data_IF_026490678118
#
_entry.id   IF_026490678118
#
_cell.length_a   1.000
_cell.length_b   1.000
_cell.length_c   1.000
_cell.angle_alpha   90.00
_cell.angle_beta   90.00
_cell.angle_gamma   90.00
#
_symmetry.space_group_name_H-M   'P 1'
#
loop_
_entity.id
_entity.type
_entity.pdbx_description
1 polymer ?
#
# COMPACT_ATOMS: atom_id res chain seq x y z
N UNK A 1 7.08 -47.49 -31.52
CA UNK A 1 5.95 -48.08 -30.97
C UNK A 1 5.85 -47.43 -29.79
N UNK A 2 4.96 -46.17 -29.56
CA UNK A 2 4.64 -45.60 -28.47
C UNK A 2 3.29 -44.93 -28.82
N UNK A 3 2.11 -45.67 -28.31
CA UNK A 3 0.90 -45.23 -28.63
C UNK A 3 0.47 -44.29 -27.63
N UNK A 4 -0.10 -43.09 -28.26
CA UNK A 4 -1.06 -41.94 -27.27
C UNK A 4 -2.33 -43.14 -27.27
N UNK A 5 -2.86 -42.88 -25.87
CA UNK A 5 -4.36 -43.73 -25.63
C UNK A 5 -5.12 -42.45 -24.76
N UNK A 6 -6.25 -42.13 -25.45
CA UNK A 6 -7.21 -41.20 -24.71
C UNK A 6 -8.30 -41.80 -23.89
N UNK A 7 -8.70 -41.87 -23.50
CA UNK A 7 -10.14 -42.24 -22.52
C UNK A 7 -10.21 -41.48 -21.31
N UNK A 8 -11.30 -40.27 -21.58
CA UNK A 8 -12.81 -40.33 -20.87
C UNK A 8 -12.87 -40.50 -19.46
N UNK A 9 -12.85 -39.62 -18.92
CA UNK A 9 -13.35 -39.27 -17.38
C UNK A 9 -15.00 -39.20 -17.18
N UNK A 10 -15.90 -40.08 -16.87
CA UNK A 10 -16.96 -40.16 -16.40
C UNK A 10 -17.41 -40.62 -15.38
N UNK A 11 -18.04 -40.14 -14.15
CA UNK A 11 -18.59 -40.84 -13.01
C UNK A 11 -19.22 -39.52 -12.40
N UNK A 12 -20.62 -39.99 -13.07
CA UNK A 12 -22.33 -39.77 -12.18
C UNK A 12 -22.01 -39.74 -10.59
N UNK A 13 -23.15 -38.66 -10.43
CA UNK A 13 -24.13 -38.46 -9.33
C UNK A 13 -25.19 -38.01 -9.34
N UNK A 14 -26.26 -39.34 -9.05
CA UNK A 14 -27.84 -38.55 -9.26
C UNK A 14 -28.48 -38.60 -7.53
N UNK A 15 -29.55 -37.72 -7.82
CA UNK A 15 -30.74 -38.29 -6.47
C UNK A 15 -31.72 -37.48 -6.53
N UNK A 16 -32.72 -38.19 -7.30
CA UNK A 16 -34.19 -38.03 -6.77
C UNK A 16 -35.18 -36.62 -6.63
N UNK A 17 -35.82 -36.75 -7.55
CA UNK A 17 -37.40 -37.11 -7.96
C UNK A 17 -38.70 -36.37 -6.72
N UNK A 18 -39.48 -37.03 -7.62
CA UNK A 18 -41.23 -36.43 -6.77
C UNK A 18 -41.99 -35.07 -7.36
N UNK A 19 -42.68 -34.89 -8.77
CA UNK A 19 -43.64 -36.06 -8.45
C UNK A 19 -44.99 -35.21 -8.54
N UNK A 20 -46.28 -34.92 -9.73
CA UNK A 20 -47.39 -34.62 -10.18
C UNK A 20 -47.38 -35.01 -11.49
N UNK A 21 -48.90 -35.88 -11.46
CA UNK A 21 -49.35 -36.51 -12.27
C UNK A 21 -49.93 -35.64 -13.49
N UNK A 22 -50.78 -36.56 -14.40
CA UNK A 22 -51.96 -36.46 -15.14
C UNK A 22 -53.21 -35.55 -14.61
N UNK A 23 -53.67 -35.42 -15.89
CA UNK A 23 -54.25 -35.48 -17.16
C UNK A 23 -55.00 -34.82 -17.92
N UNK A 24 -55.01 -34.59 -19.31
CA UNK A 24 -55.73 -33.84 -20.22
C UNK A 24 -57.10 -34.51 -20.27
N UNK A 25 -57.89 -33.38 -20.65
CA UNK A 25 -59.19 -33.57 -21.94
C UNK A 25 -59.50 -32.46 -21.80
N UNK A 26 -59.58 -31.50 -22.89
CA UNK A 26 -61.08 -31.59 -24.01
C UNK A 26 -62.21 -30.58 -23.58
N UNK A 27 -62.68 -30.02 -24.72
CA UNK A 27 -62.79 -29.42 -25.56
C UNK A 27 -63.86 -28.12 -25.62
N UNK A 28 -64.11 -27.42 -26.58
CA UNK A 28 -65.55 -27.13 -27.34
C UNK A 28 -65.45 -25.32 -26.90
N UNK A 29 -64.81 -24.64 -28.17
CA UNK A 29 -66.30 -23.74 -28.98
C UNK A 29 -66.75 -22.89 -28.52
N UNK A 30 -67.21 -21.46 -27.96
CA UNK A 30 -67.05 -20.56 -29.79
C UNK A 30 -67.95 -19.46 -29.61
N UNK A 31 -67.26 -18.32 -30.51
CA UNK A 31 -67.53 -17.03 -30.91
C UNK A 31 -68.41 -16.46 -30.16
N UNK A 32 -67.96 -15.30 -30.60
CA UNK A 32 -68.30 -13.83 -31.29
C UNK A 32 -68.92 -12.80 -30.37
N UNK A 33 -68.45 -11.89 -29.91
CA UNK A 33 -69.02 -10.17 -30.85
C UNK A 33 -69.92 -9.53 -29.85
N UNK A 34 -69.83 -8.44 -30.02
CA UNK A 34 -69.62 -7.53 -28.62
C UNK A 34 -70.91 -6.55 -28.98
N UNK A 35 -71.10 -5.90 -27.63
CA UNK A 35 -72.05 -4.79 -27.49
C UNK A 35 -71.80 -3.76 -26.22
N UNK A 36 -71.87 -2.56 -26.64
CA UNK A 36 -71.78 -0.90 -25.74
C UNK A 36 -72.78 -0.73 -25.12
N UNK A 37 -72.37 -0.41 -24.13
CA UNK A 37 -73.75 0.57 -23.32
C UNK A 37 -73.02 0.72 -22.16
N UNK A 38 -72.41 2.24 -21.68
CA UNK A 38 -72.17 3.15 -20.84
C UNK A 38 -73.74 3.94 -20.50
N UNK A 39 -74.25 4.85 -19.56
CA UNK A 39 -73.53 5.18 -17.96
C UNK A 39 -74.33 5.06 -16.75
N UNK A 40 -73.85 5.11 -15.62
CA UNK A 40 -74.33 6.34 -14.60
C UNK A 40 -73.52 6.64 -13.41
N UNK A 41 -73.51 7.62 -13.12
CA UNK A 41 -72.49 7.97 -11.67
C UNK A 41 -73.59 7.81 -10.70
N UNK A 42 -72.96 7.60 -9.41
CA UNK A 42 -73.48 8.29 -8.23
C UNK A 42 -72.33 7.81 -7.52
N UNK A 43 -71.78 9.37 -7.51
CA UNK A 43 -71.25 9.58 -6.50
C UNK A 43 -71.56 9.56 -4.69
N UNK A 44 -70.94 8.61 -3.91
CA UNK A 44 -70.61 8.56 -2.22
C UNK A 44 -69.61 8.99 -1.81
N UNK A 45 -69.64 9.59 -0.66
CA UNK A 45 -68.83 10.24 0.01
C UNK A 45 -66.88 9.75 0.36
N UNK A 46 -66.48 9.94 0.57
CA UNK A 46 -65.08 9.90 1.32
C UNK A 46 -64.68 8.76 1.80
N UNK A 47 -64.72 7.63 2.24
CA UNK A 47 -64.32 6.37 2.92
C UNK A 47 -63.16 6.95 3.93
N UNK A 48 -63.47 6.39 4.83
CA UNK A 48 -61.98 6.77 6.08
C UNK A 48 -60.66 6.06 5.51
N UNK A 49 -59.69 6.64 4.78
CA UNK A 49 -58.44 6.34 4.38
C UNK A 49 -57.97 5.04 6.16
N UNK A 50 -58.25 3.97 5.93
CA UNK A 50 -57.33 3.42 6.62
C UNK A 50 -55.61 3.36 6.23
N UNK A 51 -55.29 3.94 6.95
CA UNK A 51 -53.77 4.02 6.33
C UNK A 51 -52.92 2.54 6.30
N UNK A 52 -52.17 2.05 5.08
CA UNK A 52 -52.11 1.28 4.54
C UNK A 52 -50.97 1.44 6.27
N UNK A 53 -50.92 -0.57 6.60
CA UNK A 53 -49.97 -0.62 7.66
C UNK A 53 -48.72 -0.49 6.72
N UNK A 54 -47.62 0.38 7.07
CA UNK A 54 -46.53 1.22 7.25
C UNK A 54 -45.61 -0.19 7.37
N UNK A 55 -45.46 -0.88 6.04
CA UNK A 55 -44.53 -1.72 5.86
C UNK A 55 -43.21 -1.72 6.32
N UNK A 56 -42.96 -1.83 7.28
CA UNK A 56 -41.82 -1.61 7.98
C UNK A 56 -40.60 -1.68 7.01
N UNK A 57 -40.14 -1.44 6.22
CA UNK A 57 -38.78 -1.13 5.25
C UNK A 57 -37.83 -1.99 5.60
N UNK A 58 -38.10 -3.23 5.34
CA UNK A 58 -37.48 -4.78 5.58
C UNK A 58 -36.09 -3.85 5.00
N UNK A 59 -35.49 -2.69 4.71
CA UNK A 59 -34.20 -2.07 4.60
C UNK A 59 -34.04 -1.01 5.41
N UNK A 60 -34.97 -1.16 6.25
CA UNK A 60 -34.94 0.18 7.58
C UNK A 60 -34.05 -0.36 8.27
N UNK A 61 -33.72 -1.52 9.11
CA UNK A 61 -32.60 -2.21 9.57
C UNK A 61 -31.34 -2.43 8.66
N UNK A 62 -31.34 -2.11 7.26
CA UNK A 62 -29.88 -1.97 6.85
C UNK A 62 -29.32 -0.49 6.39
N UNK A 63 -30.96 0.14 6.86
CA UNK A 63 -30.43 1.55 7.46
C UNK A 63 -29.56 1.79 8.53
N UNK A 64 -30.09 1.24 9.38
CA UNK A 64 -29.49 1.21 10.59
C UNK A 64 -28.43 0.32 10.55
N UNK A 65 -28.14 -1.13 10.29
CA UNK A 65 -26.51 -1.58 9.80
C UNK A 65 -25.52 -0.97 8.82
N UNK A 66 -26.38 0.19 8.01
CA UNK A 66 -25.15 0.77 7.40
C UNK A 66 -24.85 2.05 8.44
N UNK A 67 -25.54 2.25 9.50
CA UNK A 67 -25.45 3.47 10.16
C UNK A 67 -24.44 2.69 11.50
N UNK A 68 -24.38 1.13 11.48
CA UNK A 68 -23.70 0.60 12.55
C UNK A 68 -21.93 0.09 12.00
N UNK A 69 -22.15 0.68 10.61
CA UNK A 69 -20.25 0.61 9.79
C UNK A 69 -19.56 1.42 10.96
N UNK A 70 -20.45 2.66 11.69
CA UNK A 70 -19.83 3.72 12.66
C UNK A 70 -19.52 3.13 14.08
N UNK A 71 -20.11 1.73 14.45
CA UNK A 71 -19.89 1.41 15.71
C UNK A 71 -18.29 1.80 16.72
N UNK A 72 -17.29 1.56 16.00
CA UNK A 72 -16.59 1.76 17.12
C UNK A 72 -16.34 2.77 17.56
N UNK A 73 -16.33 2.48 19.41
CA UNK A 73 -15.98 4.12 19.83
C UNK A 73 -14.47 4.64 19.68
N UNK A 74 -14.37 5.91 19.43
CA UNK A 74 -13.19 6.70 18.77
C UNK A 74 -11.92 6.35 20.02
N UNK A 75 -10.86 6.14 19.46
CA UNK A 75 -10.11 5.90 20.73
C UNK A 75 -9.52 7.25 21.25
N UNK A 76 -9.62 7.59 22.24
CA UNK A 76 -8.52 8.57 23.20
C UNK A 76 -7.13 9.33 22.22
N UNK A 77 -7.02 10.14 21.57
CA UNK A 77 -5.74 10.19 21.03
C UNK A 77 -5.56 9.99 19.69
N UNK A 78 -6.37 9.41 18.98
CA UNK A 78 -6.08 9.18 17.93
C UNK A 78 -6.82 9.72 17.08
N UNK A 79 -6.60 9.82 15.37
CA UNK A 79 -7.77 10.46 14.63
C UNK A 79 -8.37 9.23 14.10
N UNK A 80 -9.51 9.61 13.40
CA UNK A 80 -10.33 8.88 12.44
C UNK A 80 -10.62 9.47 10.86
N UNK A 81 -9.90 8.41 10.01
CA UNK A 81 -10.35 8.85 8.49
C UNK A 81 -11.74 7.94 8.17
N UNK A 82 -12.61 8.43 7.34
CA UNK A 82 -13.89 7.76 6.90
C UNK A 82 -13.40 7.80 5.43
N UNK A 83 -13.42 6.45 4.80
CA UNK A 83 -13.14 5.91 3.46
C UNK A 83 -14.22 7.03 2.41
N UNK A 84 -13.54 7.17 1.22
CA UNK A 84 -14.45 7.81 -0.17
C UNK A 84 -14.43 7.06 -1.14
N UNK A 85 -14.81 6.65 -2.35
CA UNK A 85 -14.75 6.27 -3.23
C UNK A 85 -13.27 6.72 -3.58
N UNK A 86 -12.35 5.49 -4.39
CA UNK A 86 -11.06 5.74 -5.24
C UNK A 86 -10.94 6.80 -6.00
N UNK A 87 -10.62 7.92 -6.39
CA UNK A 87 -10.51 8.76 -7.34
C UNK A 87 -8.82 8.43 -8.56
N UNK A 88 -8.65 7.18 -8.12
CA UNK A 88 -7.83 6.71 -9.56
C UNK A 88 -8.46 5.76 -10.37
N UNK A 89 -7.83 6.25 -11.65
CA UNK A 89 -8.25 5.23 -12.57
C UNK A 89 -7.96 3.86 -12.81
N UNK A 90 -9.60 3.30 -12.78
CA UNK A 90 -9.49 2.04 -12.66
C UNK A 90 -9.85 1.25 -11.52
N UNK A 91 -9.93 2.13 -10.37
CA UNK A 91 -10.33 2.00 -8.96
C UNK A 91 -11.73 2.20 -8.34
N UNK A 92 -12.27 2.29 -9.48
CA UNK A 92 -13.66 2.70 -9.48
C UNK A 92 -15.20 2.02 -8.63
N UNK A 93 -14.48 0.89 -8.06
CA UNK A 93 -15.20 0.06 -7.01
C UNK A 93 -14.22 -0.03 -5.61
N UNK A 94 -13.09 0.94 -5.44
CA UNK A 94 -12.78 0.82 -4.50
C UNK A 94 -12.97 2.21 -3.52
N UNK A 95 -12.31 1.66 -2.36
CA UNK A 95 -12.46 3.06 -1.06
C UNK A 95 -11.18 3.49 -0.76
N UNK A 96 -11.39 4.44 -0.41
CA UNK A 96 -9.70 5.22 -0.03
C UNK A 96 -10.24 6.16 1.16
N UNK A 97 -9.03 6.22 2.59
CA UNK A 97 -9.54 6.66 3.36
C UNK A 97 -7.86 7.52 3.10
N UNK A 98 -7.61 8.84 2.97
CA UNK A 98 -6.27 9.69 2.98
C UNK A 98 -5.94 10.04 4.49
N UNK A 99 -4.88 9.76 5.11
CA UNK A 99 -4.10 10.08 6.57
C UNK A 99 -3.42 11.34 6.30
N UNK A 100 -2.66 11.02 5.72
CA UNK A 100 -1.74 12.18 4.65
C UNK A 100 -2.23 12.80 3.43
N UNK A 101 -2.34 13.83 3.64
CA UNK A 101 -2.48 14.12 1.79
C UNK A 101 -0.84 14.44 1.20
N UNK A 102 -1.01 14.31 -0.36
CA UNK A 102 -0.46 14.35 -0.71
C UNK A 102 0.34 15.96 -0.64
N UNK A 103 2.30 15.72 -0.37
CA UNK A 103 3.05 16.72 -0.52
C UNK A 103 4.45 16.53 -1.25
N UNK A 104 4.72 17.89 -1.38
CA UNK A 104 6.12 18.16 -2.10
C UNK A 104 7.38 17.22 -1.28
N UNK A 105 7.09 17.32 0.02
CA UNK A 105 7.65 16.83 0.94
C UNK A 105 8.10 14.64 1.17
N UNK A 106 8.68 14.81 1.56
CA UNK A 106 8.63 13.06 1.94
C UNK A 106 8.29 12.88 3.22
N UNK A 107 7.13 12.24 3.88
CA UNK A 107 6.44 12.14 5.06
C UNK A 107 7.59 10.49 5.27
N UNK A 108 7.72 10.43 6.64
CA UNK A 108 8.43 8.93 7.50
C UNK A 108 7.26 9.24 8.63
N UNK A 109 7.28 7.92 9.10
CA UNK A 109 6.87 7.75 10.73
C UNK A 109 6.16 6.43 10.44
N UNK A 110 5.38 6.32 11.95
CA UNK A 110 5.06 5.05 12.51
C UNK A 110 3.20 5.01 12.27
N UNK A 111 2.65 4.49 11.60
CA UNK A 111 1.35 4.70 11.42
C UNK A 111 1.20 3.09 12.34
N UNK A 112 0.33 3.86 13.57
CA UNK A 112 -1.29 2.69 13.74
C UNK A 112 -2.10 2.75 13.47
N UNK A 113 -2.65 1.86 13.04
CA UNK A 113 -3.65 1.74 12.64
C UNK A 113 -5.28 0.73 13.38
N UNK A 114 -6.05 1.06 13.18
CA UNK A 114 -7.80 -0.05 13.85
C UNK A 114 -8.63 0.45 12.57
N UNK A 115 -8.46 -0.85 11.86
CA UNK A 115 -10.17 0.21 10.84
C UNK A 115 -10.98 -1.18 11.09
N UNK A 116 -12.38 -0.57 10.50
CA UNK A 116 -13.71 -1.86 10.37
C UNK A 116 -13.54 -2.74 9.78
N UNK A 117 -12.37 -3.03 8.76
CA UNK A 117 -12.67 -4.61 7.82
C UNK A 117 -11.13 -4.43 7.48
N UNK A 118 -10.67 -5.47 6.99
CA UNK A 118 -9.47 -5.84 6.63
C UNK A 118 -8.98 -4.87 5.10
N UNK A 119 -7.94 -3.99 5.41
CA UNK A 119 -7.52 -2.70 4.64
C UNK A 119 -6.14 -3.26 3.62
N UNK A 120 -5.74 -2.58 2.96
CA UNK A 120 -4.73 -2.19 2.59
C UNK A 120 -4.01 -0.65 3.01
N UNK A 121 -2.57 -1.17 3.09
CA UNK A 121 -1.91 0.41 3.41
C UNK A 121 -1.30 0.93 2.12
N UNK A 122 -1.61 2.15 2.17
CA UNK A 122 -1.14 2.79 0.78
C UNK A 122 -0.11 4.17 1.03
N UNK A 123 1.35 4.13 0.50
CA UNK A 123 2.09 4.96 0.61
C UNK A 123 2.66 5.30 -0.74
N UNK A 124 2.12 6.83 -1.25
CA UNK A 124 2.54 6.96 -2.88
C UNK A 124 3.76 8.25 -2.79
N UNK A 125 4.63 7.93 -3.72
CA UNK A 125 5.80 8.44 -4.35
C UNK A 125 5.50 9.16 -5.26
N UNK A 126 5.90 10.44 -5.77
CA UNK A 126 5.17 11.32 -7.11
C UNK A 126 5.05 12.59 -6.43
N UNK A 127 5.05 13.27 -7.69
CA UNK A 127 4.74 13.18 -9.15
C UNK A 127 6.07 12.26 -9.47
N UNK A 128 5.88 10.87 -9.66
CA UNK A 128 6.90 10.40 -10.94
C UNK A 128 7.46 11.10 -12.47
N UNK A 129 8.56 11.04 -12.65
CA UNK A 129 9.57 11.51 -13.81
C UNK A 129 8.87 10.54 -14.98
N UNK A 130 8.73 11.32 -16.41
CA UNK A 130 8.09 10.29 -17.42
C UNK A 130 9.22 9.34 -17.78
N UNK A 131 10.26 9.23 -17.38
CA UNK A 131 11.25 8.02 -17.84
C UNK A 131 11.41 6.86 -16.55
N UNK A 132 10.40 7.30 -15.57
CA UNK A 132 10.40 6.28 -14.56
C UNK A 132 9.17 5.48 -14.86
N UNK A 133 9.55 3.98 -14.25
CA UNK A 133 8.92 2.89 -14.85
C UNK A 133 8.20 1.77 -13.72
N UNK A 134 7.19 2.38 -12.57
CA UNK A 134 7.33 1.49 -11.57
C UNK A 134 6.29 0.68 -11.77
N UNK A 135 6.26 -0.66 -10.98
CA UNK A 135 5.59 -1.50 -11.23
C UNK A 135 3.62 -1.47 -11.17
N UNK A 136 3.70 -0.65 -9.89
CA UNK A 136 2.33 0.11 -9.44
C UNK A 136 2.27 1.05 -9.70
N UNK A 137 1.49 2.12 -10.60
CA UNK A 137 1.27 3.03 -10.80
C UNK A 137 -0.32 3.69 -10.59
N UNK A 138 -0.18 4.57 -9.82
CA UNK A 138 -1.39 5.44 -9.61
C UNK A 138 -2.14 6.68 -10.21
N UNK A 139 -2.83 7.28 -10.85
CA UNK A 139 -2.96 8.23 -11.43
C UNK A 139 -4.42 8.56 -11.51
N UNK A 140 -4.80 9.90 -10.34
CA UNK A 140 -5.76 10.25 -9.94
C UNK A 140 -6.69 11.21 -11.25
N UNK A 141 -6.18 12.26 -12.19
CA UNK A 141 -6.05 12.85 -13.01
C UNK A 141 -6.26 12.78 -14.62
N UNK A 142 -5.32 11.12 -14.73
CA UNK A 142 -4.82 10.72 -15.91
C UNK A 142 -3.68 11.34 -16.76
N UNK A 143 -2.58 12.15 -16.08
CA UNK A 143 -2.01 12.78 -16.38
C UNK A 143 -0.11 12.86 -14.72
N UNK A 144 -1.16 13.14 -13.80
CA UNK A 144 0.13 13.13 -12.53
C UNK A 144 -0.42 11.73 -11.86
N UNK A 145 1.39 11.14 -12.34
CA UNK A 145 1.74 9.55 -12.35
C UNK A 145 1.94 9.14 -11.12
N UNK A 146 1.62 8.56 -9.83
CA UNK A 146 2.34 8.28 -8.35
C UNK A 146 2.38 6.91 -8.42
N UNK A 147 4.17 6.03 -8.00
CA UNK A 147 4.38 5.52 -7.86
C UNK A 147 3.24 5.48 -6.32
N UNK A 148 2.65 3.41 -6.32
CA UNK A 148 1.56 3.12 -5.54
C UNK A 148 2.74 1.70 -4.51
N UNK A 149 3.05 2.05 -3.63
CA UNK A 149 3.05 0.95 -2.42
C UNK A 149 1.98 0.37 -2.20
N UNK A 150 1.51 -0.79 -1.99
CA UNK A 150 0.27 -1.38 -1.52
C UNK A 150 0.75 -2.88 -0.33
N UNK A 151 0.40 -2.19 0.62
CA UNK A 151 0.43 -3.62 1.61
C UNK A 151 -0.26 -4.15 1.82
N UNK A 152 -0.44 -5.22 2.24
CA UNK A 152 -1.88 -6.17 2.50
C UNK A 152 -1.66 -6.51 4.10
N UNK A 153 -1.90 -5.88 5.10
CA UNK A 153 -1.72 -6.79 6.47
C UNK A 153 -2.97 -7.58 6.75
N UNK A 154 -2.65 -8.45 7.50
CA UNK A 154 -2.78 -9.95 7.20
C UNK A 154 -4.06 -9.34 8.72
N UNK A 155 -4.39 -8.15 9.30
CA UNK A 155 -5.20 -7.92 10.29
C UNK A 155 -5.77 -6.40 10.81
N UNK A 156 -6.94 -6.48 10.39
CA UNK A 156 -7.21 -5.04 10.76
C UNK A 156 -6.66 -3.76 11.29
N UNK A 157 -6.14 -4.70 12.26
CA UNK A 157 -5.23 -3.53 12.99
C UNK A 157 -3.62 -3.61 13.09
N UNK A 158 -2.81 -3.05 13.23
CA UNK A 158 -1.18 -2.92 13.58
C UNK A 158 -0.63 -1.51 13.50
N UNK A 159 0.35 -2.40 13.33
CA UNK A 159 1.63 -0.97 12.81
C UNK A 159 2.49 -0.96 11.86
N UNK A 160 2.67 0.00 11.23
CA UNK A 160 3.65 -0.12 9.83
C UNK A 160 4.47 0.97 9.90
N UNK A 161 5.67 1.15 9.53
CA UNK A 161 6.32 1.96 9.04
C UNK A 161 6.46 2.26 7.79
N UNK A 162 6.27 3.78 7.82
CA UNK A 162 6.22 4.23 6.44
C UNK A 162 7.03 5.14 5.88
N UNK A 163 7.15 5.59 4.79
CA UNK A 163 7.90 6.47 3.92
C UNK A 163 7.35 7.02 2.58
N UNK A 164 7.39 7.96 2.05
CA UNK A 164 6.09 8.52 1.37
C UNK A 164 5.14 10.10 0.79
N UNK A 165 5.47 10.67 -0.22
CA UNK A 165 4.24 11.92 -0.50
C UNK A 165 3.00 11.95 0.30
N UNK A 166 2.60 10.98 0.06
CA UNK A 166 0.98 10.35 0.68
C UNK A 166 0.54 9.16 1.55
N UNK A 167 0.07 9.43 2.39
CA UNK A 167 -0.59 7.89 3.14
C UNK A 167 -1.71 7.74 3.30
N UNK A 168 -2.10 6.98 2.13
CA UNK A 168 -3.91 6.12 2.79
C UNK A 168 -3.75 4.91 2.88
N UNK A 169 -5.58 4.43 3.64
CA UNK A 169 -5.75 2.95 3.89
C UNK A 169 -6.80 2.54 2.55
N UNK A 170 -6.47 1.79 1.44
CA UNK A 170 -7.83 1.29 0.72
C UNK A 170 -8.25 0.03 1.15
N UNK A 171 -9.66 -0.05 0.65
CA UNK A 171 -9.88 -1.37 0.19
C UNK A 171 -10.52 -1.75 -1.45
N UNK A 172 -10.43 -2.93 -1.82
CA UNK A 172 -11.30 -3.19 -3.06
C UNK A 172 -12.68 -3.62 -2.87
N UNK A 173 -13.24 -3.13 -1.84
CA UNK A 173 -15.09 -2.95 -1.27
C UNK A 173 -15.18 -1.78 -1.71
N UNK A 174 -16.97 -1.87 -2.32
CA UNK A 174 -17.34 -0.53 -2.41
C UNK A 174 -18.40 0.08 -1.36
N UNK A 175 -17.71 -0.67 -0.20
CA UNK A 175 -18.92 -0.27 0.81
C UNK A 175 -17.94 0.40 2.11
N UNK A 176 -17.99 1.71 2.33
CA UNK A 176 -17.88 2.41 3.48
C UNK A 176 -17.08 2.10 4.64
N UNK A 177 -15.63 2.23 4.92
CA UNK A 177 -14.78 2.01 6.02
C UNK A 177 -13.93 2.68 6.76
N UNK A 178 -14.04 2.51 7.85
CA UNK A 178 -13.55 3.68 9.27
C UNK A 178 -12.63 3.31 9.51
N UNK A 179 -11.13 4.12 9.34
CA UNK A 179 -9.82 3.57 10.21
C UNK A 179 -9.82 4.83 11.64
N UNK A 180 -9.37 4.33 12.64
CA UNK A 180 -8.93 5.05 13.54
C UNK A 180 -7.32 4.89 13.65
N UNK A 181 -6.44 5.85 13.68
CA UNK A 181 -5.01 5.88 13.16
C UNK A 181 -4.69 6.75 14.56
N UNK A 182 -2.93 6.85 14.67
CA UNK A 182 -2.42 7.69 15.48
C UNK A 182 -1.12 7.69 14.32
N UNK A 183 -0.23 8.67 13.96
CA UNK A 183 0.98 8.59 13.19
C UNK A 183 2.05 9.29 14.62
N UNK A 184 2.98 8.33 14.73
CA UNK A 184 4.43 8.50 15.89
C UNK A 184 5.25 8.87 14.59
N UNK A 185 5.89 9.79 15.40
CA UNK A 185 7.11 10.12 14.63
C UNK A 185 7.57 10.68 13.57
N UNK A 186 6.38 11.67 13.11
CA UNK A 186 6.42 12.03 11.86
C UNK A 186 7.49 12.81 11.46
N UNK A 187 8.23 12.80 10.48
CA UNK A 187 9.16 13.50 9.75
C UNK A 187 8.87 14.12 8.42
N UNK A 188 8.91 15.05 8.26
CA UNK A 188 8.84 15.49 6.82
C UNK A 188 9.83 16.39 6.23
N UNK A 189 10.62 15.61 5.02
CA UNK A 189 11.94 16.14 4.15
C UNK A 189 11.78 17.02 3.29
N UNK A 190 12.23 18.50 3.04
CA UNK A 190 11.98 18.63 2.03
C UNK A 190 12.78 17.96 0.80
N UNK A 191 12.42 18.57 -0.85
CA UNK A 191 13.19 17.68 -1.74
C UNK A 191 14.57 18.55 -1.70
N UNK A 192 15.54 18.04 -1.38
CA UNK A 192 16.85 18.52 -2.01
C UNK A 192 16.68 19.39 -3.38
N UNK A 193 16.42 20.72 -3.66
CA UNK A 193 16.74 21.13 -5.01
C UNK A 193 17.85 21.74 -5.45
N UNK A 194 18.45 20.48 -5.96
CA UNK A 194 19.71 20.43 -6.50
C UNK A 194 19.30 21.86 -7.70
N UNK A 195 19.72 22.77 -7.03
CA UNK A 195 20.21 23.95 -7.69
C UNK A 195 21.38 23.67 -8.68
N UNK A 196 21.34 23.59 -10.62
CA UNK A 196 22.16 22.94 -11.02
C UNK A 196 23.38 24.28 -11.32
N UNK A 197 24.16 24.49 -10.54
CA UNK A 197 25.23 25.83 -10.45
C UNK A 197 25.98 25.38 -11.30
N UNK A 198 25.78 25.67 -12.98
CA UNK A 198 26.38 25.88 -13.99
C UNK A 198 27.64 27.01 -13.77
N UNK A 199 29.03 26.57 -13.45
CA UNK A 199 30.27 27.56 -14.15
C UNK A 199 31.44 26.34 -13.74
N UNK A 200 32.19 26.15 -14.45
CA UNK A 200 33.51 25.58 -14.46
C UNK A 200 34.34 26.98 -14.65
N UNK A 201 34.70 27.20 -13.63
CA UNK A 201 36.29 28.16 -13.36
C UNK A 201 36.84 27.60 -12.52
N UNK A 202 38.29 27.53 -13.17
CA UNK A 202 39.76 27.06 -13.45
C UNK A 202 40.49 28.24 -12.86
N UNK A 203 40.78 28.36 -12.01
CA UNK A 203 42.30 29.22 -11.67
C UNK A 203 43.03 28.61 -10.44
N UNK A 204 44.61 28.77 -10.49
CA UNK A 204 45.39 28.02 -9.79
C UNK A 204 45.96 28.84 -8.78
N UNK A 205 46.71 28.21 -7.81
CA UNK A 205 47.39 28.77 -6.97
C UNK A 205 47.51 29.32 -5.71
N UNK A 206 48.31 27.90 -4.74
CA UNK A 206 48.42 28.30 -3.42
C UNK A 206 48.76 28.51 -2.21
N UNK A 207 49.30 27.71 -1.50
CA UNK A 207 49.30 28.14 0.12
C UNK A 207 48.19 28.40 1.15
N UNK A 208 47.95 27.39 2.24
CA UNK A 208 49.26 27.28 3.26
C UNK A 208 48.43 26.41 4.37
N UNK A 209 49.41 25.54 4.80
CA UNK A 209 49.00 24.43 6.06
C UNK A 209 48.78 25.03 6.99
N UNK A 210 47.22 24.75 7.50
CA UNK A 210 46.81 25.19 8.89
C UNK A 210 45.95 23.74 9.56
N UNK A 211 46.93 23.48 10.43
CA UNK A 211 45.87 22.80 11.27
C UNK A 211 44.71 23.29 12.31
N UNK A 212 43.81 23.07 11.56
CA UNK A 212 42.36 23.08 11.65
C UNK A 212 42.56 21.61 13.24
N UNK A 213 42.72 21.89 14.22
CA UNK A 213 42.06 20.96 15.07
C UNK A 213 40.68 21.03 14.76
N UNK A 214 39.71 20.52 14.36
CA UNK A 214 39.00 20.35 14.03
C UNK A 214 37.79 19.97 15.41
N UNK A 215 36.92 20.78 16.00
CA UNK A 215 36.24 20.29 16.93
C UNK A 215 35.03 19.12 16.70
N UNK A 216 35.01 18.38 17.20
CA UNK A 216 34.20 17.06 16.57
C UNK A 216 32.94 17.99 16.28
N UNK A 217 32.63 17.80 15.05
CA UNK A 217 31.34 17.92 14.53
C UNK A 217 30.39 16.79 14.71
N UNK A 218 28.97 17.34 15.65
CA UNK A 218 28.01 16.47 16.42
C UNK A 218 27.84 15.26 15.49
N UNK A 219 27.29 14.16 16.04
CA UNK A 219 26.50 13.40 15.03
C UNK A 219 26.26 13.53 14.17
N UNK A 220 26.59 12.54 12.84
CA UNK A 220 26.01 12.79 11.54
C UNK A 220 25.26 11.65 11.69
N UNK A 221 24.31 11.81 9.96
CA UNK A 221 23.76 10.77 9.43
C UNK A 221 24.17 10.93 8.22
N UNK A 222 24.46 9.22 7.65
CA UNK A 222 25.09 9.33 6.08
C UNK A 222 24.13 8.35 5.41
N UNK A 223 24.05 8.27 4.31
CA UNK A 223 23.26 7.64 3.56
C UNK A 223 23.90 6.17 2.55
N UNK A 224 23.36 5.55 2.73
CA UNK A 224 23.98 3.90 1.94
C UNK A 224 23.01 3.70 0.80
N UNK A 225 22.58 3.37 -0.15
CA UNK A 225 21.64 3.17 -1.14
C UNK A 225 21.73 1.66 -1.57
N UNK A 226 20.74 0.69 -1.76
CA UNK A 226 20.07 -0.48 -2.38
C UNK A 226 19.91 -0.40 -3.67
N UNK A 227 20.48 0.29 -4.70
CA UNK A 227 20.05 0.67 -6.10
C UNK A 227 19.22 -0.08 -6.79
N UNK A 228 18.13 -0.13 -7.55
CA UNK A 228 17.56 -1.20 -8.76
C UNK A 228 18.11 -2.03 -9.02
N UNK A 229 17.47 -3.39 -9.56
CA UNK A 229 18.56 -4.10 -10.02
C UNK A 229 19.44 -5.13 -9.19
N UNK A 230 19.45 -4.82 -7.64
CA UNK A 230 20.86 -5.27 -7.27
C UNK A 230 20.59 -6.79 -6.21
N UNK A 231 19.01 -6.95 -6.75
CA UNK A 231 18.23 -8.59 -6.49
C UNK A 231 18.62 -9.69 -7.59
N UNK A 232 19.57 -9.05 -8.50
CA UNK A 232 20.38 -10.05 -9.21
C UNK A 232 21.32 -10.01 -9.39
N UNK A 233 22.47 -10.97 -9.39
CA UNK A 233 24.08 -10.93 -9.21
C UNK A 233 24.19 -9.90 -10.47
N UNK A 234 25.48 -9.25 -10.13
CA UNK A 234 26.25 -8.61 -10.88
C UNK A 234 26.75 -7.35 -10.95
N UNK A 235 26.22 -6.45 -9.59
CA UNK A 235 26.48 -5.67 -8.76
C UNK A 235 28.14 -5.92 -8.09
N UNK A 236 27.82 -7.22 -7.55
CA UNK A 236 29.08 -7.53 -6.65
C UNK A 236 30.73 -7.29 -7.60
N UNK A 237 30.58 -7.22 -9.62
CA UNK A 237 31.52 -6.90 -9.72
C UNK A 237 31.91 -5.67 -9.70
N UNK A 238 31.11 -4.14 -9.57
CA UNK A 238 31.43 -3.04 -9.65
C UNK A 238 31.26 -2.59 -8.38
N UNK A 239 31.28 -3.51 -7.00
CA UNK A 239 31.01 -3.08 -5.64
C UNK A 239 29.29 -1.78 -5.96
N UNK A 240 28.47 -1.82 -6.48
CA UNK A 240 27.12 -0.92 -6.21
C UNK A 240 25.93 -1.54 -5.99
N UNK A 241 26.21 -2.83 -5.29
CA UNK A 241 25.35 -3.29 -4.75
C UNK A 241 24.80 -3.08 -3.54
N UNK A 242 25.56 -2.07 -2.70
CA UNK A 242 25.08 -1.11 -1.65
C UNK A 242 26.15 0.30 -2.32
N UNK A 243 25.43 1.72 -2.33
CA UNK A 243 26.59 2.47 -2.84
C UNK A 243 26.55 3.66 -1.54
N UNK A 244 27.39 4.23 -1.60
CA UNK A 244 28.91 3.71 -1.35
C UNK A 244 28.92 1.93 -0.59
N UNK A 245 29.53 1.19 -1.08
CA UNK A 245 29.60 -0.18 -0.81
C UNK A 245 30.52 -0.15 0.65
N UNK A 246 30.99 0.82 0.61
CA UNK A 246 32.27 1.17 1.57
C UNK A 246 32.12 2.43 2.47
N UNK A 247 31.99 2.65 3.61
CA UNK A 247 31.82 4.17 4.32
C UNK A 247 32.68 4.33 5.11
N UNK A 248 32.99 5.35 5.24
CA UNK A 248 33.78 6.06 6.69
C UNK A 248 32.99 6.77 7.73
N UNK A 249 32.98 6.70 8.50
CA UNK A 249 32.14 7.38 9.83
C UNK A 249 32.95 7.65 11.11
N UNK A 250 31.99 8.41 11.75
CA UNK A 250 32.68 8.85 13.66
C UNK A 250 31.67 7.94 14.33
N UNK A 251 32.59 7.28 15.85
CA UNK A 251 31.89 6.88 16.40
C UNK A 251 30.68 7.85 17.03
N UNK A 252 29.33 7.31 17.08
CA UNK A 252 28.17 8.26 17.03
C UNK A 252 27.39 8.37 15.92
N UNK A 253 27.46 8.40 14.55
CA UNK A 253 27.28 8.57 13.62
C UNK A 253 26.00 7.48 13.10
N UNK A 254 25.20 7.87 12.03
CA UNK A 254 24.34 7.08 11.83
C UNK A 254 24.52 6.95 10.59
N UNK A 255 23.83 5.49 10.44
CA UNK A 255 24.37 5.38 8.47
C UNK A 255 22.83 5.03 8.48
N UNK A 256 21.94 4.98 7.50
CA UNK A 256 20.28 5.39 6.82
C UNK A 256 20.74 4.50 5.50
N UNK A 257 20.04 3.33 5.25
CA UNK A 257 20.36 2.11 4.00
C UNK A 257 19.04 2.57 3.73
N UNK A 258 18.71 3.24 2.71
CA UNK A 258 17.90 3.51 1.43
C UNK A 258 17.93 2.43 0.73
N UNK A 259 16.45 1.67 0.56
CA UNK A 259 16.08 0.40 -0.25
C UNK A 259 15.72 1.12 -1.85
N UNK A 260 16.45 1.30 -2.74
CA UNK A 260 15.51 1.75 -4.12
C UNK A 260 15.41 0.89 -4.90
N UNK A 261 15.87 -0.66 -4.79
CA UNK A 261 15.76 -1.82 -5.51
C UNK A 261 14.16 -1.93 -5.08
N UNK A 262 13.21 -2.30 -5.94
CA UNK A 262 11.77 -2.99 -5.83
C UNK A 262 11.84 -4.32 -5.42
N UNK A 263 12.80 -5.12 -5.04
CA UNK A 263 13.53 -6.02 -4.31
C UNK A 263 13.59 -5.67 -2.74
N UNK A 264 13.07 -6.96 -1.79
CA UNK A 264 13.28 -6.74 -0.58
C UNK A 264 14.70 -7.11 -0.59
N UNK A 265 15.06 -6.15 0.66
CA UNK A 265 16.75 -6.67 0.94
C UNK A 265 16.94 -6.67 2.14
N UNK A 266 17.86 -7.04 3.21
CA UNK A 266 18.56 -6.54 4.35
C UNK A 266 19.67 -5.94 4.33
N UNK A 267 19.83 -5.47 5.46
CA UNK A 267 21.49 -4.93 6.03
C UNK A 267 21.49 -6.05 7.49
N UNK A 268 22.09 -6.70 7.35
CA UNK A 268 22.47 -7.80 8.16
C UNK A 268 23.77 -7.92 8.47
N UNK A 269 24.75 -7.26 10.01
CA UNK A 269 25.80 -7.10 10.20
C UNK A 269 26.20 -8.38 10.23
N UNK A 270 27.16 -9.05 9.54
CA UNK A 270 27.95 -10.02 9.29
C UNK A 270 28.78 -10.50 7.77
N UNK A 271 28.89 -11.36 7.61
CA UNK A 271 29.24 -11.57 6.25
C UNK A 271 28.57 -13.22 5.49
N UNK A 272 28.39 -13.45 4.21
CA UNK A 272 27.52 -14.16 3.73
C UNK A 272 28.63 -15.72 3.95
N UNK A 273 29.92 -15.55 4.18
CA UNK A 273 30.90 -16.64 5.42
C UNK A 273 30.61 -17.52 6.36
N UNK A 274 30.71 -16.37 7.37
CA UNK A 274 30.34 -16.65 8.70
C UNK A 274 28.99 -16.73 9.43
N UNK A 275 27.79 -16.06 8.52
CA UNK A 275 26.73 -15.46 8.84
C UNK A 275 26.54 -13.82 9.48
N UNK A 276 24.98 -13.91 10.19
CA UNK A 276 24.93 -12.72 10.80
C UNK A 276 25.78 -12.55 11.83
N UNK A 277 26.05 -11.56 12.44
CA UNK A 277 27.23 -10.75 13.51
C UNK A 277 26.11 -11.18 14.72
N UNK A 278 25.02 -10.83 14.61
CA UNK A 278 24.13 -10.43 16.13
C UNK A 278 23.94 -8.98 16.25
N UNK A 279 25.23 -7.84 15.64
CA UNK A 279 25.09 -6.86 16.22
C UNK A 279 23.74 -5.90 15.50
N UNK A 280 24.01 -5.87 13.88
CA UNK A 280 22.28 -5.14 13.87
C UNK A 280 21.93 -6.31 12.56
N UNK A 281 20.33 -5.92 12.38
CA UNK A 281 20.15 -6.80 11.28
C UNK A 281 18.63 -5.54 11.30
N UNK A 282 18.42 -5.01 9.71
CA UNK A 282 16.98 -4.61 9.39
C UNK A 282 16.15 -5.73 9.17
N UNK A 283 16.04 -6.49 9.78
CA UNK A 283 15.12 -7.38 8.73
C UNK A 283 14.67 -7.16 7.20
N UNK A 284 13.98 -7.11 6.72
CA UNK A 284 13.26 -7.05 5.21
C UNK A 284 13.10 -5.32 5.06
N UNK A 285 14.01 -5.23 4.15
CA UNK A 285 13.63 -3.88 4.01
C UNK A 285 12.90 -3.79 2.71
N UNK A 286 12.06 -3.58 2.66
CA UNK A 286 10.78 -3.60 1.21
C UNK A 286 11.25 -2.52 0.19
N UNK A 287 11.13 -2.75 -0.90
CA UNK A 287 11.25 -1.39 -1.89
C UNK A 287 11.07 -0.19 -1.53
N UNK A 288 11.41 0.97 -1.67
CA UNK A 288 11.01 2.40 -1.15
C UNK A 288 11.16 2.53 0.11
N UNK A 289 11.73 1.70 1.27
CA UNK A 289 12.01 1.43 2.54
C UNK A 289 13.35 2.04 2.92
N UNK A 290 13.44 2.66 4.24
CA UNK A 290 14.93 2.60 4.66
C UNK A 290 14.85 2.34 5.92
N UNK A 291 16.42 1.95 6.60
CA UNK A 291 16.48 1.28 7.69
C UNK A 291 17.77 2.06 8.42
N UNK A 292 18.02 2.46 9.53
CA UNK A 292 19.12 3.56 10.29
C UNK A 292 19.64 2.58 11.33
N UNK A 293 20.74 2.75 11.29
CA UNK A 293 21.69 2.02 12.94
C UNK A 293 22.70 3.31 13.05
N UNK A 294 22.60 3.40 14.32
CA UNK A 294 23.99 4.21 14.93
C UNK A 294 25.06 3.65 15.32
N UNK A 295 26.27 4.18 14.98
CA UNK A 295 27.37 2.63 14.94
C UNK A 295 27.93 3.86 16.47
N UNK A 296 28.09 3.26 17.95
CA UNK A 296 28.56 3.82 18.81
C UNK A 296 29.76 3.55 19.00
N UNK A 297 30.39 2.39 18.69
CA UNK A 297 32.11 1.53 19.24
C UNK A 297 32.71 2.09 17.72
N UNK A 298 33.93 2.48 17.76
CA UNK A 298 34.98 2.41 16.86
C UNK A 298 35.52 0.94 16.36
N UNK A 299 35.84 0.57 14.76
CA UNK A 299 35.64 -0.74 14.41
C UNK A 299 34.92 -0.57 12.69
N UNK A 300 34.93 -1.83 12.19
CA UNK A 300 34.71 -2.58 10.68
C UNK A 300 33.51 -3.21 11.18
N UNK A 301 32.82 -3.01 10.29
CA UNK A 301 31.25 -3.52 10.50
C UNK A 301 31.32 -3.86 8.92
N UNK A 302 31.49 -5.31 8.80
CA UNK A 302 30.89 -6.04 7.25
C UNK A 302 29.18 -6.18 7.50
N UNK A 303 29.09 -5.93 6.81
CA UNK A 303 27.10 -6.40 6.41
C UNK A 303 27.17 -7.40 4.71
N UNK A 304 26.20 -7.76 5.31
CA UNK A 304 25.44 -8.37 3.81
C UNK A 304 23.90 -8.40 3.49
N UNK A 305 22.91 -8.76 2.07
CA UNK A 305 21.90 -8.75 2.41
C UNK A 305 21.40 -10.59 2.75
N UNK A 306 20.76 -11.09 3.19
CA UNK A 306 20.66 -12.33 3.64
C UNK A 306 19.87 -13.10 2.90
N UNK A 307 18.49 -12.30 1.89
CA UNK A 307 18.02 -12.98 0.32
C UNK A 307 19.49 -12.69 -0.49
N UNK A 308 19.94 -12.02 -0.68
CA UNK A 308 20.99 -11.49 -2.11
C UNK A 308 22.27 -11.64 -1.18
N UNK A 309 22.69 -13.06 -1.20
CA UNK A 309 24.39 -12.99 -0.58
C UNK A 309 25.53 -12.14 -1.10
N UNK A 310 25.68 -12.07 -2.48
CA UNK A 310 26.32 -11.19 -3.32
C UNK A 310 26.39 -9.93 -2.69
N UNK A 311 25.64 -9.46 -2.07
CA UNK A 311 25.57 -7.72 -1.57
C UNK A 311 26.41 -7.72 -0.89
N UNK A 312 27.47 -7.17 -0.34
CA UNK A 312 28.39 -6.79 0.80
C UNK A 312 29.05 -5.56 0.63
N UNK A 313 28.93 -5.33 2.00
CA UNK A 313 29.13 -3.43 1.93
C UNK A 313 30.06 -3.99 3.52
N UNK A 314 30.78 -2.57 3.85
CA UNK A 314 31.36 -2.51 5.33
C UNK A 314 31.42 -0.74 5.34
N UNK A 315 31.04 -0.51 7.00
CA UNK A 315 31.15 0.37 7.43
C UNK A 315 32.27 0.64 8.43
N UNK A 316 33.38 1.91 8.24
CA UNK A 316 34.54 1.85 8.95
C UNK A 316 34.30 2.88 10.21
N UNK A 317 34.33 2.92 11.49
CA UNK A 317 34.19 3.75 12.37
C UNK A 317 34.92 4.18 13.06
N UNK A 318 35.74 5.23 12.95
CA UNK A 318 36.78 5.77 13.33
C UNK A 318 36.66 6.35 15.24
#
# INVERSE_FOLDING_TARGET
MAGIDKAAIGFSIAIVAIGVAFAMYGDAAQNAGPSVSTPAVRTTAPEPQMEEPVQADPFADLADEVKAASEKPKKSGWERATSVQDPGIGHEEHQLAVLLAPSENTYSGTLLYDASENIQLVSLRGPIGDDENPSKIWTPDGETRFELTLVDPKNAKGEWEFSGNALAVHTFYTNTFVVDYKILDLVETEPMVMEAEDEMHVEDEMHVEETHEEEPAGPMTHTVDMPAGTSVPGCEETNECYIPANITINAGDTVEFVNSDTAAHTVTGGSPADGPSGVFDSSLVMGGASYSFTFEDAGTYDYFCMVHPWMVGSVTVN
#
